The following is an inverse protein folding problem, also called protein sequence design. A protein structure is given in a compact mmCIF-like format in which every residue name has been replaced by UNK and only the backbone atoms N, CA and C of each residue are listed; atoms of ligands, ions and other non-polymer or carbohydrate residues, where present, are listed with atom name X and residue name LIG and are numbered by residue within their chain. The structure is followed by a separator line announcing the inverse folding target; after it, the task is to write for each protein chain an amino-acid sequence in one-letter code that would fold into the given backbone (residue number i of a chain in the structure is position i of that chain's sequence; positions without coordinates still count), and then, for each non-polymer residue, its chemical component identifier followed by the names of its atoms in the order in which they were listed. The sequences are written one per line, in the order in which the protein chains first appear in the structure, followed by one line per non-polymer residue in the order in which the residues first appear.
data_IF_777585397498
#
_entry.id   IF_777585397498
#
_cell.length_a   1.000
_cell.length_b   1.000
_cell.length_c   1.000
_cell.angle_alpha   90.00
_cell.angle_beta   90.00
_cell.angle_gamma   90.00
#
_symmetry.space_group_name_H-M   'P 1'
#
loop_
_entity.id
_entity.type
_entity.pdbx_description
1 polymer ?
#
# COMPACT_ATOMS: atom_id res chain seq x y z
N UNK A 1 -10.01 24.98 -19.10
CA UNK A 1 -11.08 24.28 -18.66
C UNK A 1 -12.11 23.62 -17.13
N UNK A 2 -12.92 24.59 -17.16
CA UNK A 2 -14.01 24.94 -15.75
C UNK A 2 -14.14 22.94 -15.60
N UNK A 3 -13.57 22.30 -14.55
CA UNK A 3 -14.28 21.13 -13.94
C UNK A 3 -14.84 21.16 -13.14
N UNK A 4 -16.33 21.40 -13.17
CA UNK A 4 -17.40 20.92 -12.40
C UNK A 4 -16.81 19.94 -11.40
N UNK A 5 -16.66 20.75 -9.88
CA UNK A 5 -16.11 19.13 -9.16
C UNK A 5 -17.20 18.34 -8.88
N UNK A 6 -17.70 17.29 -9.69
CA UNK A 6 -18.89 16.22 -9.61
C UNK A 6 -18.31 15.78 -7.91
N UNK A 7 -19.32 15.85 -7.34
CA UNK A 7 -19.43 15.30 -5.86
C UNK A 7 -19.23 13.86 -6.53
N UNK A 8 -18.43 13.07 -5.81
CA UNK A 8 -19.13 11.05 -5.89
C UNK A 8 -19.83 10.78 -4.80
N UNK A 9 -20.37 9.62 -4.40
CA UNK A 9 -21.29 9.34 -3.29
C UNK A 9 -21.83 8.15 -3.68
N UNK A 10 -21.97 6.93 -2.72
CA UNK A 10 -22.46 5.71 -3.06
C UNK A 10 -23.92 5.82 -4.14
N UNK A 11 -24.18 5.43 -5.02
CA UNK A 11 -24.88 4.70 -5.91
C UNK A 11 -24.11 5.79 -7.14
N UNK A 12 -23.61 6.76 -7.31
CA UNK A 12 -22.63 7.09 -8.27
C UNK A 12 -22.36 5.97 -9.27
N UNK A 13 -22.51 6.87 -10.76
CA UNK A 13 -21.46 6.02 -12.13
C UNK A 13 -21.04 6.66 -12.88
N UNK A 14 -20.04 5.99 -13.79
CA UNK A 14 -19.47 6.51 -15.03
C UNK A 14 -17.90 6.78 -14.90
N UNK A 15 -17.40 7.55 -15.38
CA UNK A 15 -15.70 7.36 -16.06
C UNK A 15 -14.99 8.45 -14.67
N UNK A 16 -16.10 9.26 -13.99
CA UNK A 16 -15.52 9.67 -12.81
C UNK A 16 -15.17 8.83 -11.61
N UNK A 17 -16.16 7.47 -11.41
CA UNK A 17 -16.04 6.86 -10.73
C UNK A 17 -14.89 6.36 -11.21
N UNK A 18 -14.69 5.37 -12.27
CA UNK A 18 -13.98 4.93 -12.45
C UNK A 18 -12.28 5.40 -12.59
N UNK A 19 -12.31 6.81 -12.46
CA UNK A 19 -10.49 7.54 -12.20
C UNK A 19 -10.48 7.28 -10.81
N UNK A 20 -11.46 7.35 -9.95
CA UNK A 20 -11.78 7.44 -8.52
C UNK A 20 -11.23 5.97 -8.32
N UNK A 21 -11.71 4.98 -8.70
CA UNK A 21 -11.15 3.77 -7.99
C UNK A 21 -9.96 3.48 -8.68
N UNK A 22 -9.36 3.74 -9.86
CA UNK A 22 -8.04 3.54 -10.38
C UNK A 22 -7.20 4.57 -8.87
N UNK A 23 -7.38 5.68 -9.20
CA UNK A 23 -6.56 6.43 -8.19
C UNK A 23 -6.51 5.79 -6.68
N UNK A 24 -7.59 5.29 -6.22
CA UNK A 24 -7.76 4.72 -4.92
C UNK A 24 -7.13 3.08 -4.75
N UNK A 25 -7.15 2.61 -6.02
CA UNK A 25 -6.36 1.04 -6.10
C UNK A 25 -4.81 1.42 -6.22
N UNK A 26 -4.13 2.81 -7.32
CA UNK A 26 -2.96 3.05 -7.09
C UNK A 26 -2.37 3.27 -5.60
N UNK A 27 -3.10 3.94 -4.72
CA UNK A 27 -2.60 4.22 -3.36
C UNK A 27 -2.86 2.80 -2.42
N UNK A 28 -3.25 1.88 -2.68
CA UNK A 28 -3.52 0.68 -2.27
C UNK A 28 -5.11 0.97 -1.15
N UNK A 29 -5.56 1.69 -1.86
CA UNK A 29 -7.08 1.93 -0.70
C UNK A 29 -7.97 1.26 -1.02
N UNK A 30 -8.21 0.62 -2.58
CA UNK A 30 -9.18 -0.37 -3.12
C UNK A 30 -9.08 -1.63 -3.97
N UNK A 31 -9.08 -2.39 -3.14
CA UNK A 31 -8.55 -3.74 -4.06
C UNK A 31 -9.86 -4.08 -4.76
N UNK A 32 -11.07 -3.70 -4.95
CA UNK A 32 -12.09 -4.16 -6.15
C UNK A 32 -12.06 -3.70 -7.16
N UNK A 33 -12.71 -4.13 -8.12
CA UNK A 33 -13.12 -3.92 -9.22
C UNK A 33 -12.98 -2.59 -9.76
N UNK A 34 -12.39 -2.01 -11.14
CA UNK A 34 -12.63 -1.07 -11.68
C UNK A 34 -13.66 -0.70 -12.67
N UNK A 35 -15.22 -0.81 -12.22
CA UNK A 35 -16.04 -0.94 -12.82
C UNK A 35 -16.91 0.40 -12.88
N UNK A 36 -16.99 1.29 -12.53
CA UNK A 36 -17.00 2.77 -12.57
C UNK A 36 -18.64 2.82 -11.23
N UNK A 37 -19.11 1.89 -11.04
CA UNK A 37 -19.98 1.82 -9.88
C UNK A 37 -19.38 2.30 -8.23
N UNK A 38 -19.78 3.40 -8.00
CA UNK A 38 -19.31 3.56 -6.59
C UNK A 38 -20.24 2.93 -5.59
N UNK A 39 -20.25 1.89 -5.38
CA UNK A 39 -20.62 0.97 -4.31
C UNK A 39 -19.96 1.07 -2.84
N UNK A 40 -20.52 0.21 -2.01
CA UNK A 40 -19.75 0.22 -0.82
C UNK A 40 -18.53 0.08 -0.41
N UNK A 41 -17.72 -0.81 -1.30
CA UNK A 41 -16.42 -1.12 -1.54
C UNK A 41 -15.60 0.16 -1.92
N UNK A 42 -15.87 1.11 -2.80
CA UNK A 42 -15.44 2.17 -2.81
C UNK A 42 -15.95 3.28 -1.71
N UNK A 43 -16.93 3.42 -1.73
CA UNK A 43 -17.11 4.37 -0.49
C UNK A 43 -16.78 3.77 0.98
N UNK A 44 -16.07 2.49 1.46
CA UNK A 44 -15.49 2.65 2.26
C UNK A 44 -13.32 2.73 2.15
N UNK A 45 -13.21 2.24 0.57
CA UNK A 45 -11.87 3.05 -0.09
C UNK A 45 -11.55 4.44 0.07
N UNK A 46 -12.93 5.21 0.12
CA UNK A 46 -13.01 6.95 0.15
C UNK A 46 -12.59 7.44 1.82
N UNK A 47 -13.29 6.56 2.60
CA UNK A 47 -13.66 7.14 4.17
C UNK A 47 -11.80 6.60 4.34
N UNK A 48 -11.36 5.76 3.92
CA UNK A 48 -10.10 5.28 4.71
C UNK A 48 -9.41 6.67 4.06
N UNK A 49 -9.15 6.55 2.62
CA UNK A 49 -8.12 7.69 2.29
C UNK A 49 -8.43 8.95 2.72
N UNK A 50 -10.03 9.10 3.11
CA UNK A 50 -10.33 10.72 3.87
C UNK A 50 -9.67 10.96 5.12
N UNK A 51 -9.55 9.35 5.71
CA UNK A 51 -9.23 9.30 7.13
C UNK A 51 -7.43 9.62 7.07
N UNK A 52 -6.70 8.96 6.40
CA UNK A 52 -5.17 8.45 5.95
C UNK A 52 -4.44 10.03 5.62
N UNK A 53 -5.57 11.21 5.26
CA UNK A 53 -4.99 12.18 5.10
C UNK A 53 -5.17 13.43 5.67
N UNK A 54 -6.02 13.02 7.16
CA UNK A 54 -6.53 13.58 8.10
C UNK A 54 -7.96 14.65 7.13
N UNK A 55 -8.95 14.26 6.40
CA UNK A 55 -9.97 15.12 5.76
C UNK A 55 -10.95 13.97 6.43
N UNK A 56 -12.24 14.82 6.63
CA UNK A 56 -13.29 14.43 6.73
C UNK A 56 -13.73 13.38 6.31
N UNK A 57 -14.06 12.00 7.14
CA UNK A 57 -14.53 10.84 6.57
C UNK A 57 -15.58 10.34 6.70
N UNK A 58 -16.08 10.94 5.28
CA UNK A 58 -17.78 10.56 5.61
C UNK A 58 -18.23 10.15 3.63
N UNK A 59 -17.00 9.52 3.48
CA UNK A 59 -17.14 8.58 2.32
C UNK A 59 -17.73 9.50 0.73
N UNK A 60 -18.17 10.99 1.02
CA UNK A 60 -18.30 11.61 -0.12
C UNK A 60 -16.66 12.55 -0.56
N UNK A 61 -16.82 11.76 -2.41
CA UNK A 61 -15.76 12.70 -2.88
C UNK A 61 -15.84 14.04 -3.25
N UNK A 62 -15.40 15.29 -2.66
CA UNK A 62 -15.72 16.28 -2.93
C UNK A 62 -14.53 16.89 -3.11
N UNK A 63 -14.53 18.13 -4.12
CA UNK A 63 -13.25 18.97 -4.52
C UNK A 63 -11.86 19.00 -3.09
N UNK A 64 -12.13 18.37 -2.18
CA UNK A 64 -10.84 18.45 -1.15
C UNK A 64 -10.55 17.23 -0.65
N UNK A 65 -10.91 15.73 -1.64
CA UNK A 65 -10.56 14.80 -1.52
C UNK A 65 -10.03 14.55 -2.92
N UNK A 66 -11.05 15.34 -3.75
CA UNK A 66 -9.86 14.91 -5.36
C UNK A 66 -8.80 16.00 -5.30
N UNK A 67 -9.14 17.02 -4.76
CA UNK A 67 -7.20 18.02 -5.19
C UNK A 67 -6.82 17.03 -4.24
N UNK A 68 -6.28 16.69 -2.55
CA UNK A 68 -5.70 15.49 -2.29
C UNK A 68 -5.21 14.50 -2.97
N UNK A 69 -6.35 13.51 -4.05
CA UNK A 69 -5.80 12.72 -4.56
C UNK A 69 -4.77 12.89 -5.80
N UNK A 70 -5.08 14.20 -6.18
CA UNK A 70 -4.97 14.25 -7.57
C UNK A 70 -3.44 14.82 -7.11
N UNK A 71 -2.84 15.69 -6.38
CA UNK A 71 -1.88 15.98 -5.61
C UNK A 71 -0.84 14.65 -5.31
N UNK A 72 -1.60 13.56 -4.52
CA UNK A 72 -1.02 12.57 -4.42
C UNK A 72 -0.62 11.37 -5.49
N UNK A 73 -0.99 11.60 -6.57
CA UNK A 73 -1.07 10.73 -7.76
C UNK A 73 -0.34 11.47 -8.62
N UNK A 74 -0.16 12.92 -8.59
CA UNK A 74 0.65 13.99 -9.24
C UNK A 74 2.10 13.77 -9.05
N UNK A 75 2.35 14.29 -7.57
CA UNK A 75 3.84 13.90 -7.21
C UNK A 75 4.62 12.61 -8.04
N UNK A 76 5.19 12.84 -8.83
CA UNK A 76 6.11 11.44 -9.07
C UNK A 76 6.80 11.08 -7.55
N UNK A 77 5.70 10.00 -6.97
CA UNK A 77 6.37 9.86 -5.19
C UNK A 77 7.77 9.84 -5.40
N UNK A 78 7.48 11.02 -4.17
CA UNK A 78 8.55 12.01 -3.44
C UNK A 78 9.56 10.70 -2.79
N UNK A 79 10.90 11.03 -3.19
CA UNK A 79 12.08 10.22 -2.42
C UNK A 79 11.65 9.89 -0.60
N UNK A 80 10.84 10.39 -0.45
CA UNK A 80 10.52 11.05 1.22
C UNK A 80 9.28 10.86 1.93
N UNK A 81 8.50 9.74 1.13
CA UNK A 81 7.27 8.93 1.92
C UNK A 81 7.78 7.80 3.14
N UNK A 82 8.69 7.54 2.49
CA UNK A 82 9.22 5.98 3.91
C UNK A 82 10.31 6.87 4.83
N UNK A 83 9.60 6.71 5.95
CA UNK A 83 10.77 6.38 7.35
C UNK A 83 10.99 4.98 7.65
N UNK A 84 12.47 4.72 7.86
CA UNK A 84 12.85 3.55 8.46
C UNK A 84 11.91 3.54 10.18
N UNK A 85 11.69 2.71 10.46
CA UNK A 85 11.10 2.82 11.90
C UNK A 85 12.57 2.36 12.79
N UNK A 86 11.91 3.16 14.37
CA UNK A 86 13.16 2.62 15.28
C UNK A 86 13.05 1.40 15.58
N UNK A 87 13.90 0.98 16.40
CA UNK A 87 13.62 -0.85 17.03
C UNK A 87 12.70 -0.96 17.98
N UNK A 88 11.95 0.50 18.69
CA UNK A 88 10.91 0.16 19.11
C UNK A 88 9.29 -0.26 18.20
N UNK A 89 9.77 0.51 17.23
CA UNK A 89 8.79 0.70 15.97
C UNK A 89 8.48 -0.64 16.03
N UNK A 90 9.38 -1.07 15.62
CA UNK A 90 9.51 -2.27 14.57
C UNK A 90 9.53 -3.84 15.34
N UNK A 91 9.56 -3.73 17.04
CA UNK A 91 9.04 -4.19 17.91
C UNK A 91 7.18 -4.66 17.72
N UNK A 92 6.84 -3.30 17.84
CA UNK A 92 5.39 -3.40 17.56
C UNK A 92 4.38 -3.55 16.58
N UNK A 93 5.40 -3.46 15.17
CA UNK A 93 5.07 -3.94 14.29
C UNK A 93 5.28 -5.04 13.89
N UNK A 94 6.45 -6.20 14.87
CA UNK A 94 6.06 -7.27 14.45
C UNK A 94 4.96 -8.06 14.72
N UNK A 95 4.79 -7.54 16.49
CA UNK A 95 3.76 -8.25 16.99
C UNK A 95 2.19 -7.67 16.57
N UNK A 96 2.36 -6.69 15.93
CA UNK A 96 1.01 -6.58 15.12
C UNK A 96 1.27 -7.59 13.61
N UNK A 97 2.29 -7.80 13.12
CA UNK A 97 1.91 -8.87 11.47
C UNK A 97 1.73 -10.27 12.15
N UNK A 98 2.62 -10.70 13.44
CA UNK A 98 2.08 -12.21 13.62
C UNK A 98 0.60 -12.32 14.82
N UNK A 99 0.33 -11.44 15.08
CA UNK A 99 -1.59 -11.26 15.54
C UNK A 99 -1.98 -11.15 14.53
N UNK A 100 -1.87 -10.81 13.72
CA UNK A 100 -2.76 -10.68 12.59
C UNK A 100 -2.56 -11.46 11.69
N UNK A 101 -4.04 -12.10 10.99
CA UNK A 101 -4.18 -13.24 9.95
C UNK A 101 -3.48 -12.83 8.67
N UNK A 102 -3.78 -11.52 8.59
CA UNK A 102 -3.41 -11.13 7.27
C UNK A 102 -1.74 -11.03 7.52
N UNK A 103 -1.11 -10.57 8.48
CA UNK A 103 0.33 -10.39 9.22
C UNK A 103 1.37 -12.02 9.11
N UNK A 104 0.32 -12.76 9.49
CA UNK A 104 1.18 -14.05 9.46
C UNK A 104 0.69 -15.07 7.72
N UNK A 105 -0.19 -14.37 7.21
CA UNK A 105 0.00 -15.08 5.49
C UNK A 105 0.85 -14.51 4.81
N UNK A 106 1.11 -13.04 4.93
CA UNK A 106 1.99 -12.67 4.76
C UNK A 106 3.32 -12.89 5.16
N UNK A 107 4.22 -13.29 6.05
CA UNK A 107 4.85 -14.00 6.75
C UNK A 107 4.87 -15.47 5.83
N UNK A 108 4.28 -16.38 5.99
CA UNK A 108 3.72 -17.61 5.45
C UNK A 108 4.70 -17.79 4.16
N UNK A 109 4.36 -16.40 3.18
CA UNK A 109 4.48 -16.45 2.00
C UNK A 109 5.98 -15.86 1.68
N UNK A 110 6.20 -14.92 2.51
CA UNK A 110 7.79 -15.14 2.28
C UNK A 110 8.82 -16.28 2.78
N UNK A 111 8.01 -16.88 4.12
CA UNK A 111 9.08 -18.60 4.21
C UNK A 111 9.07 -19.25 3.04
N UNK A 112 7.66 -19.58 1.97
CA UNK A 112 7.45 -20.33 1.08
C UNK A 112 8.58 -19.91 -0.18
N UNK A 113 8.85 -18.62 -0.27
CA UNK A 113 9.87 -18.10 -1.29
C UNK A 113 11.01 -18.38 -0.86
N UNK A 114 11.36 -19.20 0.44
CA UNK A 114 12.97 -19.17 1.23
C UNK A 114 13.39 -17.75 1.71
N UNK A 115 13.10 -16.88 1.97
CA UNK A 115 13.41 -15.78 2.47
C UNK A 115 13.18 -15.01 4.16
N UNK A 116 13.75 -16.51 4.56
CA UNK A 116 14.08 -16.54 6.06
C UNK A 116 15.36 -16.44 6.96
N UNK A 117 16.22 -16.85 5.63
CA UNK A 117 17.94 -17.37 5.85
C UNK A 117 18.52 -16.30 6.69
N UNK A 118 19.78 -17.13 7.07
CA UNK A 118 20.63 -15.99 7.82
C UNK A 118 21.46 -15.10 7.30
N UNK A 119 21.74 -15.13 5.41
CA UNK A 119 22.17 -14.03 5.10
C UNK A 119 21.02 -13.29 4.41
N UNK A 120 19.89 -12.94 5.14
CA UNK A 120 18.68 -12.44 4.71
C UNK A 120 18.68 -11.38 5.87
N UNK A 121 18.69 -10.02 5.62
CA UNK A 121 18.64 -8.67 6.17
C UNK A 121 16.95 -8.28 5.94
N UNK A 122 16.20 -8.18 7.12
CA UNK A 122 14.60 -7.88 7.23
C UNK A 122 14.77 -5.97 7.75
N UNK A 123 13.98 -4.69 7.63
CA UNK A 123 14.22 -3.26 7.67
C UNK A 123 12.58 -3.06 7.84
N UNK A 124 12.23 -2.64 8.88
CA UNK A 124 10.54 -2.33 8.62
C UNK A 124 10.48 -0.63 8.28
N UNK A 125 9.44 -0.01 7.64
CA UNK A 125 9.61 1.06 6.88
C UNK A 125 8.07 1.44 7.73
N UNK A 126 7.64 3.02 7.69
CA UNK A 126 6.30 3.45 7.74
C UNK A 126 5.91 4.66 6.74
N UNK A 127 4.90 4.60 5.97
CA UNK A 127 4.60 5.25 5.22
C UNK A 127 4.05 6.92 6.15
N UNK A 128 4.85 7.88 5.79
CA UNK A 128 4.50 9.12 6.77
C UNK A 128 3.19 10.23 6.34
N UNK A 129 3.02 9.27 4.84
CA UNK A 129 2.00 10.49 4.12
C UNK A 129 0.98 9.80 4.27
N UNK A 130 0.45 8.83 4.65
CA UNK A 130 -0.46 8.06 4.78
C UNK A 130 -1.04 8.02 6.01
N UNK A 131 -0.28 8.63 7.07
CA UNK A 131 -0.66 8.63 8.63
C UNK A 131 0.03 7.87 9.51
N UNK A 132 0.85 6.78 8.48
CA UNK A 132 1.27 5.12 8.93
C UNK A 132 0.32 3.85 8.96
N UNK A 133 -1.19 4.73 7.95
CA UNK A 133 -1.99 3.37 7.58
C UNK A 133 -1.43 2.71 7.00
N UNK A 134 -0.09 2.54 6.21
CA UNK A 134 0.67 1.82 5.33
C UNK A 134 2.27 1.70 5.95
N UNK A 135 2.54 0.17 6.60
CA UNK A 135 4.09 -0.40 6.66
C UNK A 135 4.28 -1.34 5.91
N UNK A 136 5.78 -1.53 5.73
CA UNK A 136 6.78 -1.96 4.84
C UNK A 136 7.40 -3.00 5.42
N UNK A 137 7.62 -4.20 5.37
CA UNK A 137 8.57 -5.00 5.47
C UNK A 137 9.89 -5.25 4.29
N UNK A 138 11.06 -5.10 4.38
CA UNK A 138 12.05 -5.14 2.99
C UNK A 138 12.77 -6.15 3.48
N UNK A 139 13.25 -7.46 3.16
CA UNK A 139 13.82 -8.35 3.29
C UNK A 139 14.84 -8.20 1.87
N UNK A 140 16.02 -8.17 1.93
CA UNK A 140 17.38 -8.31 1.14
C UNK A 140 17.93 -9.67 1.57
N UNK A 141 18.31 -10.68 0.27
CA UNK A 141 19.62 -12.03 1.00
C UNK A 141 20.48 -11.49 0.34
N UNK A 142 22.00 -12.33 0.49
CA UNK A 142 22.58 -12.12 -0.62
C UNK A 142 22.58 -12.78 -2.13
N UNK A 143 22.03 -14.20 -1.95
CA UNK A 143 21.88 -14.89 -2.88
C UNK A 143 19.97 -15.06 -3.57
N UNK A 144 20.15 -14.86 -5.10
CA UNK A 144 18.69 -14.62 -5.22
C UNK A 144 17.79 -16.00 -5.05
N UNK A 145 16.67 -15.68 -4.73
CA UNK A 145 15.74 -17.27 -4.50
C UNK A 145 14.40 -17.14 -5.00
N UNK A 146 13.39 -18.14 -5.21
CA UNK A 146 12.38 -17.53 -5.49
C UNK A 146 11.53 -19.16 -4.93
N UNK A 147 10.22 -18.96 -5.38
CA UNK A 147 9.66 -20.44 -5.16
C UNK A 147 9.42 -20.89 -6.43
N UNK A 148 10.35 -20.95 -7.75
CA UNK A 148 10.29 -21.19 -8.82
C UNK A 148 11.80 -20.87 -9.51
N UNK A 149 13.12 -22.16 -9.93
CA UNK A 149 14.03 -21.62 -9.97
C UNK A 149 14.09 -20.88 -11.56
N UNK A 150 13.20 -20.53 -11.79
CA UNK A 150 12.88 -20.10 -13.63
C UNK A 150 13.96 -18.35 -13.53
N UNK A 151 13.28 -17.69 -12.28
CA UNK A 151 13.77 -16.09 -12.28
C UNK A 151 13.82 -15.84 -10.56
N UNK A 152 15.27 -15.66 -10.14
CA UNK A 152 15.51 -15.06 -8.84
C UNK A 152 15.67 -14.15 -8.75
N UNK A 153 15.12 -13.54 -7.59
CA UNK A 153 15.23 -12.32 -6.93
C UNK A 153 15.93 -11.91 -5.41
N UNK A 154 16.38 -11.03 -5.43
CA UNK A 154 17.44 -11.17 -3.59
C UNK A 154 16.50 -10.17 -2.48
N UNK A 155 15.22 -9.55 -3.47
CA UNK A 155 14.72 -8.68 -2.81
C UNK A 155 13.32 -8.66 -2.97
N UNK A 156 12.42 -8.68 -1.63
CA UNK A 156 10.75 -8.69 -1.04
C UNK A 156 10.92 -7.49 -0.80
N UNK A 157 9.90 -7.22 -1.10
CA UNK A 157 9.16 -6.30 -0.12
C UNK A 157 7.42 -6.24 0.01
N UNK A 158 7.33 -6.41 1.11
CA UNK A 158 5.73 -6.70 1.85
C UNK A 158 5.01 -5.43 1.99
N UNK A 159 4.31 -4.83 1.66
CA UNK A 159 3.20 -3.49 2.16
C UNK A 159 2.24 -4.17 2.67
N UNK A 160 1.86 -3.86 3.97
CA UNK A 160 0.85 -3.88 4.54
C UNK A 160 -0.21 -2.42 4.72
N UNK A 161 -1.21 -2.91 3.75
CA UNK A 161 -2.16 -1.93 4.12
C UNK A 161 -3.23 -1.73 5.21
N UNK A 162 -3.60 -1.09 6.21
CA UNK A 162 -3.92 -0.97 7.35
C UNK A 162 -5.18 0.26 7.57
N UNK A 163 -6.41 -0.28 8.08
CA UNK A 163 -7.21 0.34 8.54
C UNK A 163 -7.02 0.35 9.84
N UNK A 164 -6.82 1.16 10.61
CA UNK A 164 -6.85 1.89 11.72
C UNK A 164 -5.62 0.63 12.55
N UNK A 165 -5.61 0.15 13.57
CA UNK A 165 -4.77 -1.00 14.25
C UNK A 165 -4.99 -2.53 13.14
N UNK A 166 -5.85 -2.78 12.59
CA UNK A 166 -5.94 -4.06 11.54
C UNK A 166 -4.78 -4.01 10.42
N UNK A 167 -4.40 -5.07 10.23
CA UNK A 167 -3.70 -5.16 8.78
C UNK A 167 -5.18 -5.78 8.22
N UNK A 168 -5.22 -5.63 7.00
CA UNK A 168 -6.32 -5.66 6.01
C UNK A 168 -5.85 -6.66 4.74
N UNK A 169 -4.75 -6.03 4.41
CA UNK A 169 -4.36 -6.82 2.88
C UNK A 169 -2.83 -6.51 3.18
N UNK A 170 -2.35 -6.90 2.24
CA UNK A 170 -0.80 -7.24 2.33
C UNK A 170 -0.11 -7.00 0.79
N UNK A 171 0.64 -6.46 0.06
CA UNK A 171 1.17 -6.66 -1.13
C UNK A 171 2.34 -7.08 -1.40
N UNK A 172 2.55 -7.81 -2.75
CA UNK A 172 4.42 -8.32 -2.34
C UNK A 172 5.12 -7.77 -3.80
N UNK A 173 5.58 -7.16 -3.45
CA UNK A 173 6.91 -6.99 -4.88
C UNK A 173 8.26 -7.54 -4.86
N UNK A 174 8.24 -8.38 -5.57
CA UNK A 174 9.91 -9.21 -5.89
C UNK A 174 10.58 -8.45 -6.95
N UNK A 175 11.84 -8.45 -6.63
CA UNK A 175 13.40 -6.95 -7.28
C UNK A 175 14.10 -7.70 -7.68
N UNK A 176 14.40 -7.78 -8.72
CA UNK A 176 15.49 -8.30 -9.54
C UNK A 176 16.01 -7.49 -10.76
N UNK A 177 16.80 -7.82 -11.18
CA UNK A 177 17.18 -7.37 -12.64
C UNK A 177 15.84 -7.27 -13.66
N UNK A 178 15.70 -8.73 -13.48
CA UNK A 178 15.09 -9.71 -14.93
C UNK A 178 13.65 -8.91 -14.53
N UNK A 179 12.78 -8.89 -13.09
CA UNK A 179 11.47 -8.17 -12.94
C UNK A 179 11.12 -7.44 -13.13
N UNK A 180 12.16 -6.63 -12.46
CA UNK A 180 11.84 -4.98 -12.45
C UNK A 180 12.56 -4.23 -11.42
N UNK A 181 13.38 -3.18 -11.38
CA UNK A 181 13.48 -2.04 -10.39
C UNK A 181 12.09 -2.33 -9.35
N UNK A 182 12.40 -1.32 -8.14
CA UNK A 182 11.34 -1.24 -7.19
C UNK A 182 10.74 -0.14 -7.61
N UNK A 183 9.13 -0.43 -7.12
CA UNK A 183 8.45 0.74 -7.67
C UNK A 183 8.47 2.41 -6.92
N UNK A 184 9.48 2.23 -5.95
CA UNK A 184 9.44 3.47 -4.86
C UNK A 184 11.53 2.91 -4.77
N UNK A 185 11.97 4.28 -4.46
CA UNK A 185 13.32 4.04 -3.30
C UNK A 185 12.59 4.01 -1.73
N UNK A 186 13.69 3.12 -1.33
CA UNK A 186 13.20 3.75 0.55
C UNK A 186 14.32 4.07 0.77
N UNK A 187 14.57 4.63 2.37
CA UNK A 187 15.83 5.78 2.79
C UNK A 187 17.14 3.78 3.20
N UNK A 188 17.99 4.25 3.19
CA UNK A 188 19.04 3.18 3.95
C UNK A 188 18.50 2.91 5.57
#
# INVERSE_FOLDING_TARGET
MNATSTVLKEGSKGQEVVKLQEGLKKLNFYAGAIDGIFGAGTKDAVIRFQRSHGLVADGIVGAKTWSKLNEILGNNMSKNQWRKMTPQQEVEEIKSLINSRMGVAALNQVALENFIGFDCTRRFYINDEFGGFQTLMRIKCSTPRGASSAIGYHEIRVTFNRFESNIENFEIERVSEEIGAPKFELPE
#
